data_IF_322610750572
#
_entry.id   IF_322610750572
#
_cell.length_a   1.000
_cell.length_b   1.000
_cell.length_c   1.000
_cell.angle_alpha   90.00
_cell.angle_beta   90.00
_cell.angle_gamma   90.00
#
_symmetry.space_group_name_H-M   'P 1'
#
loop_
_entity.id
_entity.type
_entity.pdbx_description
1 polymer ?
#
# COMPACT_ATOMS: atom_id res chain seq x y z
N UNK A 1 -10.40 -0.20 -2.44
CA UNK A 1 -10.12 -1.41 -1.96
C UNK A 1 -10.81 -2.83 -2.22
N UNK A 2 -9.59 -3.77 -3.08
CA UNK A 2 -10.65 -4.90 -3.02
C UNK A 2 -9.91 -6.15 -2.94
N UNK A 3 -8.26 -5.57 -2.18
CA UNK A 3 -7.38 -6.57 -1.67
C UNK A 3 -6.33 -5.57 -1.50
N UNK A 4 -5.53 -6.40 -0.48
CA UNK A 4 -4.41 -6.15 0.43
C UNK A 4 -3.43 -7.00 0.64
N UNK A 5 -2.22 -6.88 0.99
CA UNK A 5 -0.57 -7.91 1.42
C UNK A 5 -1.74 -8.33 2.52
N UNK A 6 -1.69 -9.73 2.92
CA UNK A 6 -1.73 -10.48 3.89
C UNK A 6 -0.49 -11.30 4.33
N UNK A 7 -0.05 -11.09 5.56
CA UNK A 7 0.91 -12.25 6.52
C UNK A 7 0.51 -13.80 6.74
N UNK A 8 1.73 -14.30 6.48
CA UNK A 8 1.42 -15.99 6.37
C UNK A 8 2.31 -15.64 7.84
N UNK A 9 1.99 -15.29 9.05
CA UNK A 9 2.22 -15.49 10.44
C UNK A 9 2.88 -16.86 10.86
N UNK A 10 3.12 -18.04 10.73
CA UNK A 10 3.41 -19.42 10.58
C UNK A 10 4.68 -19.15 9.86
N UNK A 11 4.77 -18.82 8.75
CA UNK A 11 5.91 -18.46 8.33
C UNK A 11 6.85 -17.54 8.64
N UNK A 12 6.49 -16.62 8.67
CA UNK A 12 6.78 -15.52 9.49
C UNK A 12 7.76 -15.57 10.88
N UNK A 13 6.88 -16.27 11.44
CA UNK A 13 7.37 -16.79 13.09
C UNK A 13 8.46 -17.72 12.61
N UNK A 14 8.64 -18.58 12.02
CA UNK A 14 9.66 -19.89 11.36
C UNK A 14 10.62 -18.79 10.51
N UNK A 15 10.67 -18.03 10.14
CA UNK A 15 11.44 -16.71 9.65
C UNK A 15 12.62 -16.22 10.96
N UNK A 16 11.72 -15.53 11.81
CA UNK A 16 12.38 -14.90 12.92
C UNK A 16 13.39 -16.15 13.53
N UNK A 17 12.37 -17.19 13.96
CA UNK A 17 13.09 -18.02 14.94
C UNK A 17 14.51 -18.75 14.56
N UNK A 18 14.22 -18.93 13.20
CA UNK A 18 15.72 -19.02 12.02
C UNK A 18 16.74 -18.39 12.09
N UNK A 19 16.63 -16.84 12.85
CA UNK A 19 17.45 -15.80 12.34
C UNK A 19 18.01 -15.58 13.95
N UNK A 20 17.84 -16.68 15.08
CA UNK A 20 18.37 -16.68 16.36
C UNK A 20 17.82 -15.85 17.54
N UNK A 21 16.43 -15.21 16.92
CA UNK A 21 15.78 -13.69 17.57
C UNK A 21 14.79 -14.58 18.49
N UNK A 22 15.43 -15.11 19.75
CA UNK A 22 14.00 -15.05 20.45
C UNK A 22 13.75 -13.94 21.33
N UNK A 23 14.14 -12.29 20.83
CA UNK A 23 13.30 -10.89 20.80
C UNK A 23 12.74 -10.41 19.69
N UNK A 24 12.44 -11.28 18.81
CA UNK A 24 11.85 -11.05 17.15
C UNK A 24 10.49 -11.54 17.61
N UNK A 25 10.57 -12.93 18.16
CA UNK A 25 9.34 -13.33 18.74
C UNK A 25 8.17 -12.41 19.76
N UNK A 26 9.15 -12.42 20.75
CA UNK A 26 8.31 -11.08 21.67
C UNK A 26 7.41 -9.99 21.15
N UNK A 27 8.70 -9.08 20.01
CA UNK A 27 8.64 -8.13 19.66
C UNK A 27 7.25 -8.37 18.35
N UNK A 28 7.26 -9.60 17.66
CA UNK A 28 6.10 -9.70 17.17
C UNK A 28 4.55 -10.05 17.37
N UNK A 29 4.62 -10.54 18.53
CA UNK A 29 3.49 -10.72 19.57
C UNK A 29 2.82 -9.27 19.84
N UNK A 30 3.95 -8.38 20.76
CA UNK A 30 3.49 -7.06 20.47
C UNK A 30 2.65 -6.26 19.70
N UNK A 31 4.04 -6.12 18.17
CA UNK A 31 3.58 -5.39 17.12
C UNK A 31 2.50 -5.85 16.39
N UNK A 32 1.92 -7.09 16.40
CA UNK A 32 1.21 -7.58 15.50
C UNK A 32 -0.30 -7.27 16.43
N UNK A 33 -0.38 -6.92 18.40
CA UNK A 33 -1.24 -6.74 18.60
C UNK A 33 -1.72 -5.19 18.13
N UNK A 34 -0.52 -4.69 17.63
CA UNK A 34 -1.01 -2.64 17.58
C UNK A 34 -1.05 -2.47 16.44
N UNK A 35 -0.18 -3.16 15.06
CA UNK A 35 -0.52 -2.99 13.48
C UNK A 35 -1.97 -2.96 13.41
N UNK A 36 -2.43 -1.44 12.38
CA UNK A 36 -3.60 -1.14 11.78
C UNK A 36 -3.62 -2.65 10.42
N UNK A 37 -2.52 -2.65 9.84
CA UNK A 37 -2.81 -3.64 8.67
C UNK A 37 -1.28 -4.71 8.87
N UNK A 38 -1.59 -5.63 8.05
CA UNK A 38 -0.76 -6.98 7.43
C UNK A 38 0.93 -6.13 6.97
N UNK A 39 0.29 -5.39 6.18
CA UNK A 39 0.86 -4.56 5.04
C UNK A 39 1.72 -3.40 5.47
N UNK A 40 1.23 -2.50 6.76
CA UNK A 40 2.10 -2.35 7.63
C UNK A 40 2.81 -2.69 8.37
N UNK A 41 3.05 -3.83 8.97
CA UNK A 41 3.25 -4.75 9.83
C UNK A 41 4.54 -5.26 9.25
N UNK A 42 4.44 -6.00 8.17
CA UNK A 42 5.20 -6.45 6.58
C UNK A 42 6.53 -5.31 6.26
N UNK A 43 5.75 -3.86 6.49
CA UNK A 43 6.93 -3.09 5.88
C UNK A 43 8.25 -2.60 7.44
N UNK A 44 7.77 -2.68 8.58
CA UNK A 44 8.49 -2.76 9.84
C UNK A 44 9.46 -4.48 9.79
N UNK A 45 8.63 -5.23 8.97
CA UNK A 45 9.02 -6.51 9.20
C UNK A 45 10.52 -6.44 8.44
N UNK A 46 10.52 -5.95 7.34
CA UNK A 46 11.09 -5.91 6.09
C UNK A 46 12.53 -4.93 6.73
N UNK A 47 12.01 -3.81 6.84
CA UNK A 47 13.31 -2.62 7.74
C UNK A 47 13.53 -2.67 8.54
N UNK A 48 13.37 -3.79 9.70
CA UNK A 48 14.38 -4.29 10.89
C UNK A 48 14.98 -5.51 10.46
N UNK A 49 14.33 -6.37 9.62
CA UNK A 49 15.42 -7.60 8.80
C UNK A 49 16.63 -7.06 8.68
N UNK A 50 16.58 -5.71 7.56
CA UNK A 50 17.80 -4.96 6.94
C UNK A 50 18.72 -4.91 7.62
N UNK A 51 18.10 -4.30 8.75
CA UNK A 51 19.17 -3.67 9.90
C UNK A 51 19.25 -5.00 11.22
N UNK A 52 18.70 -6.02 10.94
CA UNK A 52 18.82 -6.85 12.43
C UNK A 52 18.72 -6.10 13.49
N UNK A 53 17.45 -5.15 13.81
CA UNK A 53 16.90 -3.97 14.79
C UNK A 53 15.97 -4.64 15.75
N UNK A 54 15.77 -5.48 15.76
CA UNK A 54 14.43 -6.24 16.68
C UNK A 54 15.12 -6.62 17.69
N UNK A 55 16.25 -6.06 18.09
CA UNK A 55 16.75 -6.09 19.41
C UNK A 55 17.78 -5.55 20.07
N UNK A 56 18.19 -5.11 20.84
CA UNK A 56 19.25 -4.55 21.08
C UNK A 56 20.99 -5.36 21.25
N UNK A 57 21.49 -5.75 20.83
CA UNK A 57 22.65 -6.42 20.99
C UNK A 57 22.88 -7.64 19.75
N UNK A 58 21.70 -7.38 18.71
CA UNK A 58 22.04 -8.78 17.71
C UNK A 58 22.61 -7.56 16.25
N UNK A 59 22.74 -6.63 16.16
CA UNK A 59 23.80 -5.76 15.32
C UNK A 59 24.98 -4.84 16.12
N UNK A 60 25.46 -4.64 16.44
CA UNK A 60 26.51 -3.96 16.92
C UNK A 60 26.42 -2.11 16.81
N UNK A 61 25.87 -1.99 15.29
CA UNK A 61 25.41 -0.44 15.20
C UNK A 61 23.78 -0.15 15.38
N UNK A 62 23.57 -0.95 15.98
CA UNK A 62 22.17 -0.95 16.57
C UNK A 62 22.21 -0.25 18.27
N UNK A 63 21.89 1.00 18.49
CA UNK A 63 22.04 1.97 19.44
C UNK A 63 20.85 1.74 20.32
N UNK A 64 19.89 1.80 18.97
CA UNK A 64 18.18 2.20 19.88
C UNK A 64 17.70 2.08 19.12
N UNK A 65 16.45 1.12 19.60
CA UNK A 65 15.33 0.18 19.44
C UNK A 65 14.41 1.49 19.50
N UNK A 66 13.75 1.59 18.66
CA UNK A 66 12.19 2.02 18.05
C UNK A 66 10.87 1.23 19.02
N UNK A 67 10.35 1.35 19.76
CA UNK A 67 9.58 0.64 21.09
C UNK A 67 8.13 0.75 19.82
N UNK A 68 7.32 1.84 19.13
CA UNK A 68 6.34 1.63 18.64
C UNK A 68 6.49 1.49 17.29
N UNK A 69 5.53 0.84 16.10
CA UNK A 69 5.88 0.68 14.60
C UNK A 69 5.66 2.29 14.39
N UNK A 70 4.46 3.33 14.96
CA UNK A 70 4.67 4.47 13.96
C UNK A 70 6.34 5.39 14.79
N UNK A 71 7.02 5.39 15.46
CA UNK A 71 7.98 5.95 15.74
C UNK A 71 8.78 5.18 15.02
N UNK A 72 8.97 3.88 14.37
CA UNK A 72 9.67 3.48 13.53
C UNK A 72 9.32 3.72 12.09
N UNK A 73 7.89 3.81 11.48
CA UNK A 73 7.80 4.34 10.18
C UNK A 73 8.20 5.32 10.25
N UNK A 74 7.27 6.47 11.00
CA UNK A 74 8.23 8.32 11.43
C UNK A 74 9.95 8.15 10.87
N UNK A 75 10.29 7.70 11.59
CA UNK A 75 11.82 7.85 11.12
C UNK A 75 12.13 7.58 9.68
N UNK A 76 11.82 5.85 9.71
CA UNK A 76 12.27 5.86 7.78
C UNK A 76 11.87 6.63 7.26
N UNK A 77 10.76 7.47 7.16
CA UNK A 77 10.06 8.20 6.65
C UNK A 77 10.71 9.45 6.08
N UNK A 78 11.14 10.27 7.80
CA UNK A 78 12.33 11.28 7.58
C UNK A 78 13.26 10.79 7.35
N UNK A 79 14.20 9.73 7.33
CA UNK A 79 15.20 9.00 6.36
C UNK A 79 15.28 9.24 4.97
N UNK A 80 14.11 8.98 4.21
CA UNK A 80 13.95 8.81 3.04
C UNK A 80 14.42 7.22 2.60
N UNK A 81 13.87 6.57 3.65
CA UNK A 81 14.20 4.93 3.43
C UNK A 81 13.07 4.44 3.04
N UNK A 82 12.71 5.02 1.58
CA UNK A 82 11.43 4.84 1.31
C UNK A 82 11.13 3.08 0.37
N UNK A 83 12.35 2.06 0.14
CA UNK A 83 12.05 0.64 -0.13
C UNK A 83 11.34 -0.24 0.68
N UNK A 84 11.46 -0.24 1.96
CA UNK A 84 10.85 -1.47 2.62
C UNK A 84 9.38 -1.03 2.48
N UNK A 85 8.42 0.22 2.41
CA UNK A 85 7.17 0.47 2.15
C UNK A 85 6.62 -0.69 0.22
N UNK A 86 7.62 -0.46 -0.15
CA UNK A 86 7.02 -1.43 -1.69
C UNK A 86 6.96 -3.20 -1.20
N UNK A 87 6.63 -3.22 0.16
CA UNK A 87 6.81 -5.18 0.50
C UNK A 87 5.19 -5.21 0.47
N UNK A 88 4.57 -3.68 0.65
CA UNK A 88 3.44 -3.55 1.07
C UNK A 88 2.36 -3.20 -0.27
N UNK A 89 1.08 -4.13 -0.59
CA UNK A 89 0.47 -3.64 -1.45
C UNK A 89 -1.19 -4.14 -1.33
N UNK A 90 -1.77 -2.68 -2.15
CA UNK A 90 -2.90 -3.41 -2.04
C UNK A 90 -3.70 -2.83 -3.53
N UNK A 91 -4.75 -3.45 -3.90
CA UNK A 91 -5.70 -3.01 -4.78
C UNK A 91 -6.89 -2.65 -4.97
N UNK A 92 -6.87 -1.42 -5.76
CA UNK A 92 -8.30 -0.63 -6.15
C UNK A 92 -9.14 -1.31 -7.40
N UNK A 93 -10.27 -1.26 -7.25
CA UNK A 93 -11.06 -0.73 -8.37
C UNK A 93 -11.58 -0.09 -7.91
N UNK A 94 -11.36 0.72 -9.57
CA UNK A 94 -12.11 2.67 -10.12
C UNK A 94 -13.33 1.79 -10.88
N UNK A 95 -14.31 2.38 -10.52
CA UNK A 95 -15.63 2.54 -10.76
C UNK A 95 -16.56 4.07 -11.41
N UNK A 96 -16.70 3.63 -12.73
CA UNK A 96 -17.58 5.26 -13.01
C UNK A 96 -16.40 6.42 -12.62
N UNK A 97 -15.23 5.84 -13.26
CA UNK A 97 -14.36 7.30 -13.09
C UNK A 97 -14.39 7.62 -15.09
N UNK A 98 -13.80 8.33 -15.28
CA UNK A 98 -13.94 9.43 -16.33
C UNK A 98 -12.58 8.38 -16.99
N UNK A 99 -12.33 8.44 -18.65
CA UNK A 99 -11.40 8.12 -19.31
C UNK A 99 -10.23 8.84 -19.46
N UNK A 100 -10.57 10.31 -18.83
CA UNK A 100 -9.61 10.99 -18.90
C UNK A 100 -8.76 10.97 -17.61
N UNK A 101 -9.55 10.49 -16.58
CA UNK A 101 -8.85 10.03 -14.93
C UNK A 101 -8.16 8.25 -15.35
N UNK A 102 -8.84 7.86 -16.14
CA UNK A 102 -7.92 6.19 -16.39
C UNK A 102 -6.45 6.69 -16.95
N UNK A 103 -6.53 7.34 -18.36
CA UNK A 103 -5.56 7.61 -19.40
C UNK A 103 -4.46 8.17 -18.52
N UNK A 104 -4.51 9.58 -17.59
CA UNK A 104 -3.78 9.92 -17.02
C UNK A 104 -3.15 8.95 -15.85
N UNK A 105 -4.08 7.63 -15.18
CA UNK A 105 -3.69 7.24 -14.10
C UNK A 105 -2.43 5.56 -14.86
N UNK A 106 -3.11 5.33 -15.68
CA UNK A 106 -2.10 4.81 -16.99
C UNK A 106 -0.70 4.90 -16.92
N UNK A 107 0.35 6.02 -16.87
CA UNK A 107 1.00 6.55 -17.19
C UNK A 107 1.78 6.53 -16.02
N UNK A 108 1.59 6.53 -14.86
CA UNK A 108 2.27 5.96 -13.66
C UNK A 108 2.92 4.52 -13.16
N UNK A 109 3.56 3.90 -13.93
CA UNK A 109 3.91 2.71 -14.04
C UNK A 109 4.68 2.17 -13.12
N UNK A 110 5.56 2.86 -12.18
CA UNK A 110 6.45 2.57 -11.35
C UNK A 110 6.15 1.48 -10.45
N UNK A 111 6.46 0.34 -9.85
CA UNK A 111 5.37 -0.33 -8.56
C UNK A 111 3.71 -0.54 -9.27
N UNK A 112 3.19 0.12 -9.94
CA UNK A 112 2.06 -0.36 -10.45
C UNK A 112 1.94 -0.96 -11.52
N UNK A 113 0.39 -2.06 -11.25
CA UNK A 113 -0.19 -2.86 -12.13
C UNK A 113 -1.74 -2.56 -12.60
N UNK A 114 -1.75 -2.09 -13.58
CA UNK A 114 -3.16 -1.26 -13.92
C UNK A 114 -4.09 -2.67 -15.01
N UNK A 115 -5.32 -2.76 -14.71
CA UNK A 115 -6.02 -3.25 -15.44
C UNK A 115 -7.14 -2.43 -15.78
N UNK A 116 -7.74 -2.07 -17.54
CA UNK A 116 -8.41 -1.28 -17.53
C UNK A 116 -9.62 -1.67 -18.90
N UNK A 117 -11.00 -1.89 -18.23
CA UNK A 117 -11.60 -2.10 -19.57
C UNK A 117 -11.48 -1.67 -21.02
N UNK A 118 -11.43 -2.70 -21.98
CA UNK A 118 -10.91 -2.14 -23.61
C UNK A 118 -12.23 -2.00 -24.13
N UNK A 119 -11.78 -0.98 -24.72
CA UNK A 119 -13.20 -0.65 -25.82
C UNK A 119 -12.80 -1.42 -26.95
N UNK A 120 -11.67 -2.11 -27.34
CA UNK A 120 -11.61 -3.33 -28.28
C UNK A 120 -12.44 -4.20 -28.11
N UNK A 121 -12.62 -5.04 -26.67
CA UNK A 121 -13.54 -5.87 -26.90
C UNK A 121 -14.57 -5.75 -26.42
N UNK A 122 -14.46 -4.87 -25.13
CA UNK A 122 -15.92 -4.58 -24.85
C UNK A 122 -16.89 -3.60 -25.49
N UNK A 123 -18.18 -3.55 -26.23
CA UNK A 123 -18.86 -2.63 -27.10
C UNK A 123 -19.65 -2.19 -25.70
N UNK A 124 -19.37 -0.71 -25.82
CA UNK A 124 -20.75 -0.26 -25.09
C UNK A 124 -21.96 0.17 -25.56
N UNK A 125 -22.88 -0.22 -24.54
CA UNK A 125 -24.45 -0.34 -25.66
C UNK A 125 -24.74 0.94 -24.98
N UNK A 126 -24.65 1.83 -24.70
CA UNK A 126 -24.31 2.74 -24.89
C UNK A 126 -23.24 4.07 -25.16
N UNK A 127 -23.68 5.75 -24.91
CA UNK A 127 -22.27 6.31 -24.20
C UNK A 127 -22.87 7.07 -23.34
N UNK A 128 -21.79 6.91 -22.57
CA UNK A 128 -22.19 7.81 -21.04
C UNK A 128 -21.34 9.05 -20.55
N UNK A 129 -22.06 10.14 -20.37
CA UNK A 129 -21.20 10.71 -20.21
C UNK A 129 -20.57 11.26 -18.92
N UNK A 130 -19.63 10.80 -18.56
CA UNK A 130 -19.16 11.50 -17.00
C UNK A 130 -19.34 12.75 -16.48
N UNK A 131 -20.26 13.28 -15.60
CA UNK A 131 -20.50 14.18 -15.69
C UNK A 131 -19.96 14.21 -14.16
N UNK A 132 -18.59 15.89 -13.91
CA UNK A 132 -18.17 16.17 -11.91
C UNK A 132 -19.20 16.35 -11.55
N UNK A 133 -18.92 16.13 -10.17
CA UNK A 133 -20.31 16.09 -9.42
C UNK A 133 -20.80 17.61 -9.16
N UNK A 134 -20.07 19.03 -9.49
CA UNK A 134 -20.00 19.94 -9.37
C UNK A 134 -21.62 20.50 -10.90
N UNK A 135 -21.34 19.60 -11.64
CA UNK A 135 -22.07 19.91 -12.90
C UNK A 135 -23.71 18.75 -12.66
N UNK A 136 -23.79 18.54 -12.08
CA UNK A 136 -24.76 17.18 -11.72
C UNK A 136 -25.79 17.79 -11.22
N UNK A 137 -27.06 18.04 -12.45
CA UNK A 137 -28.29 19.03 -12.20
C UNK A 137 -28.33 20.52 -12.73
N UNK A 138 -27.30 20.99 -13.20
CA UNK A 138 -27.01 21.97 -14.12
C UNK A 138 -27.26 21.31 -15.90
N UNK A 139 -28.67 20.90 -15.93
CA UNK A 139 -29.12 20.64 -17.17
C UNK A 139 -29.67 20.98 -18.38
N UNK A 140 -29.05 22.67 -17.91
CA UNK A 140 -29.55 23.78 -18.88
C UNK A 140 -27.99 23.86 -19.97
N UNK A 141 -26.77 23.92 -19.38
CA UNK A 141 -25.30 23.98 -19.82
C UNK A 141 -25.36 22.89 -20.84
N UNK A 142 -25.76 21.61 -20.66
CA UNK A 142 -24.71 20.92 -21.21
C UNK A 142 -25.70 21.04 -22.44
N UNK A 143 -27.08 20.94 -23.18
CA UNK A 143 -27.89 21.03 -24.01
C UNK A 143 -27.09 22.08 -25.17
N UNK A 144 -26.61 23.23 -24.64
CA UNK A 144 -25.48 24.09 -25.70
C UNK A 144 -24.37 23.52 -25.88
N UNK A 145 -23.65 22.20 -25.86
CA UNK A 145 -22.50 21.83 -25.67
C UNK A 145 -22.58 20.54 -26.51
N UNK A 146 -23.53 19.95 -26.70
CA UNK A 146 -24.20 18.82 -27.71
C UNK A 146 -25.11 19.15 -28.89
N UNK A 147 -25.13 20.47 -29.22
CA UNK A 147 -26.33 20.58 -30.10
C UNK A 147 -25.60 20.92 -31.27
#
# INVERSE_FOLDING_TARGET
>A
MIAETRIDFDQLQKMLTSLGQSTARTWLAKTKAASKSDGELLTEVAGRTCYKSFGIGLNPNVTKIRQSSEEYIQNTLAKGDGSIFEHATCTFAFLNVSRVFTHELVRHRPGVAISQESLRYVRPSGFYLWLPPELRGKKSNFQSIIG
#
